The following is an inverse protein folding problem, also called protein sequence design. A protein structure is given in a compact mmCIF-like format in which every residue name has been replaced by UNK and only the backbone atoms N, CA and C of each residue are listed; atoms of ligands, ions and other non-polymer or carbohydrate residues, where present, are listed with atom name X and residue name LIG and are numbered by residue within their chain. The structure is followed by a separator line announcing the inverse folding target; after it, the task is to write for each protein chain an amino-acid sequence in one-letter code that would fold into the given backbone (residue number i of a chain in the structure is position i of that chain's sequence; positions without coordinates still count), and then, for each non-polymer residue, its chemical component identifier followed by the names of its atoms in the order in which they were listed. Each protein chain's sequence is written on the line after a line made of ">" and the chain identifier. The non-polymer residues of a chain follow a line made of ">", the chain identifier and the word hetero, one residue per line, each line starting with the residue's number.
data_IF_609954986487
#
_entry.id   IF_609954986487
#
_cell.length_a   1.000
_cell.length_b   1.000
_cell.length_c   1.000
_cell.angle_alpha   90.00
_cell.angle_beta   90.00
_cell.angle_gamma   90.00
#
_symmetry.space_group_name_H-M   'P 1'
#
loop_
_entity.id
_entity.type
_entity.pdbx_description
1 polymer ?
#
# COMPACT_ATOMS: atom_id res chain seq x y z
N UNK A 1 -2.53 -8.71 9.83
CA UNK A 1 -2.35 -10.10 9.09
C UNK A 1 -2.90 -11.32 9.38
N UNK A 2 -3.68 -11.31 10.69
CA UNK A 2 -4.34 -12.57 10.97
C UNK A 2 -6.07 -12.56 10.26
N UNK A 3 -6.59 -11.35 9.74
CA UNK A 3 -7.86 -11.59 9.11
C UNK A 3 -7.23 -12.17 7.99
N UNK A 4 -6.37 -11.54 7.16
CA UNK A 4 -5.71 -12.01 5.31
C UNK A 4 -6.06 -13.22 5.59
N UNK A 5 -4.68 -14.25 7.12
CA UNK A 5 -4.41 -14.76 6.75
C UNK A 5 -6.03 -16.18 6.99
N UNK A 6 -6.59 -15.88 7.96
CA UNK A 6 -7.89 -16.48 7.97
C UNK A 6 -8.75 -16.64 6.46
N UNK A 7 -8.96 -15.39 5.84
CA UNK A 7 -9.31 -15.81 4.51
C UNK A 7 -8.95 -16.02 3.24
N UNK A 8 -7.39 -16.29 3.58
CA UNK A 8 -6.25 -17.28 2.80
C UNK A 8 -7.28 -18.84 3.29
N UNK A 9 -6.73 -19.45 4.19
CA UNK A 9 -7.22 -20.55 5.00
C UNK A 9 -8.43 -21.32 4.85
N UNK A 10 -9.50 -20.48 5.21
CA UNK A 10 -10.86 -20.56 6.13
C UNK A 10 -11.34 -20.51 4.75
N UNK A 11 -11.02 -19.05 3.66
CA UNK A 11 -11.90 -18.71 2.62
C UNK A 11 -13.19 -18.19 3.45
N UNK A 12 -13.26 -17.34 4.69
CA UNK A 12 -13.94 -17.12 5.00
C UNK A 12 -14.24 -15.71 5.80
N UNK A 13 -15.05 -14.50 6.01
CA UNK A 13 -14.79 -13.02 6.70
C UNK A 13 -15.00 -13.48 8.44
N UNK A 14 -14.10 -13.03 9.42
CA UNK A 14 -14.33 -13.35 10.67
C UNK A 14 -14.43 -11.47 11.00
N UNK A 15 -15.68 -11.81 11.50
CA UNK A 15 -16.12 -10.45 12.32
C UNK A 15 -15.22 -10.07 13.56
N UNK A 16 -14.95 -11.04 14.01
CA UNK A 16 -13.58 -10.91 15.27
C UNK A 16 -12.66 -10.23 14.99
N UNK A 17 -11.89 -10.77 13.92
CA UNK A 17 -10.65 -10.35 13.25
C UNK A 17 -10.54 -9.25 12.51
N UNK A 18 -12.22 -8.47 11.96
CA UNK A 18 -12.79 -7.49 11.61
C UNK A 18 -12.32 -6.51 12.74
N UNK A 19 -13.38 -6.69 13.38
CA UNK A 19 -13.01 -5.72 15.23
C UNK A 19 -11.86 -5.39 15.28
N UNK A 20 -11.10 -6.82 15.72
CA UNK A 20 -9.53 -6.28 16.33
C UNK A 20 -8.55 -5.75 15.30
N UNK A 21 -8.74 -5.73 13.69
CA UNK A 21 -7.92 -4.87 13.08
C UNK A 21 -8.48 -2.93 13.38
N UNK A 22 -9.82 -2.74 13.67
CA UNK A 22 -10.63 -1.75 13.41
C UNK A 22 -10.04 -1.22 15.11
N UNK A 23 -9.73 -1.98 16.21
CA UNK A 23 -9.13 -1.86 17.31
C UNK A 23 -7.78 -1.15 17.10
N UNK A 24 -6.99 -2.33 16.46
CA UNK A 24 -5.82 -1.77 16.65
C UNK A 24 -5.26 -0.83 15.79
N UNK A 25 -6.45 -0.08 14.61
CA UNK A 25 -5.63 1.03 13.87
C UNK A 25 -6.54 2.05 14.68
N UNK A 26 -7.28 2.03 15.41
CA UNK A 26 -7.89 3.36 16.26
C UNK A 26 -6.65 3.91 17.66
N UNK A 27 -6.10 2.53 17.78
CA UNK A 27 -5.22 2.83 19.06
C UNK A 27 -3.83 3.18 18.50
N UNK A 28 -3.50 2.90 16.89
CA UNK A 28 -2.03 3.27 16.37
C UNK A 28 -1.90 4.74 15.70
N UNK A 29 -0.49 4.60 15.73
CA UNK A 29 -0.18 6.34 15.05
C UNK A 29 -0.54 6.21 13.93
N UNK A 30 -1.66 7.10 13.40
CA UNK A 30 -2.13 7.34 12.30
C UNK A 30 -1.45 7.74 11.26
N UNK A 31 -0.14 8.64 11.91
CA UNK A 31 0.54 9.25 10.98
C UNK A 31 1.99 8.65 10.28
N UNK A 32 1.87 7.13 11.28
CA UNK A 32 3.12 6.18 10.82
C UNK A 32 2.95 5.58 9.38
N UNK A 33 4.04 5.55 8.78
CA UNK A 33 4.15 5.29 7.41
C UNK A 33 3.46 3.56 7.40
N UNK A 34 3.92 2.61 8.53
CA UNK A 34 3.18 1.28 8.00
C UNK A 34 1.78 1.56 7.85
N UNK A 35 0.74 2.73 8.52
CA UNK A 35 -0.33 2.97 8.47
C UNK A 35 -1.10 2.79 7.10
N UNK A 36 0.15 3.36 5.94
CA UNK A 36 -0.50 3.15 4.27
C UNK A 36 -0.51 1.81 3.95
N UNK A 37 0.70 0.45 4.62
CA UNK A 37 0.53 -0.89 4.02
C UNK A 37 -1.09 -1.14 4.89
N UNK A 38 -0.66 -0.98 6.17
CA UNK A 38 -1.79 -1.39 6.95
C UNK A 38 -3.14 -1.81 6.39
N UNK A 39 -3.68 0.30 5.93
CA UNK A 39 -4.98 0.07 5.66
C UNK A 39 -4.90 0.09 3.99
N UNK A 40 -4.14 -0.45 2.96
CA UNK A 40 -4.11 -0.88 1.79
C UNK A 40 -4.40 -2.11 1.98
N UNK A 41 -3.68 -3.24 2.54
CA UNK A 41 -4.15 -4.69 2.57
C UNK A 41 -5.47 -4.71 3.29
N UNK A 42 -6.12 -4.22 4.18
CA UNK A 42 -7.02 -3.72 4.95
C UNK A 42 -8.11 -4.00 4.07
N UNK A 43 -8.12 -2.97 2.83
CA UNK A 43 -8.57 -2.29 1.68
C UNK A 43 -9.17 -3.22 1.26
N UNK A 44 -7.99 -4.50 0.49
CA UNK A 44 -8.02 -5.02 -0.27
C UNK A 44 -8.75 -6.28 0.37
N UNK A 45 -8.78 -6.74 1.08
CA UNK A 45 -9.69 -7.90 1.91
C UNK A 45 -11.15 -7.40 2.21
N UNK A 46 -11.54 -6.28 2.18
CA UNK A 46 -12.74 -5.55 2.38
C UNK A 46 -13.12 -5.83 1.32
N UNK A 47 -12.62 -5.21 0.13
CA UNK A 47 -12.83 -5.41 -1.57
C UNK A 47 -13.00 -6.82 -1.54
N UNK A 48 -12.67 -8.04 -1.64
CA UNK A 48 -12.84 -9.24 -2.09
C UNK A 48 -14.31 -9.84 -1.22
N UNK A 49 -14.20 -9.66 0.14
CA UNK A 49 -15.52 -9.74 0.73
C UNK A 49 -16.95 -8.64 0.35
N UNK A 50 -16.79 -8.08 -0.85
CA UNK A 50 -17.88 -7.10 -1.07
C UNK A 50 -18.03 -6.03 -0.50
N UNK A 51 -17.56 -5.67 0.76
CA UNK A 51 -17.57 -4.62 1.34
C UNK A 51 -17.17 -3.00 1.00
N UNK A 52 -17.46 -2.90 -0.31
CA UNK A 52 -16.79 -1.83 -1.41
C UNK A 52 -16.60 -0.59 -0.72
N UNK A 53 -18.15 -0.25 -0.07
CA UNK A 53 -17.81 1.39 0.41
C UNK A 53 -16.37 1.35 1.62
N UNK A 54 -16.05 0.66 2.53
CA UNK A 54 -15.31 0.33 3.64
C UNK A 54 -13.87 0.33 2.90
N UNK A 55 -13.75 -0.65 2.05
CA UNK A 55 -12.77 -0.98 1.14
C UNK A 55 -11.97 0.55 0.87
N UNK A 56 -13.38 1.38 -0.01
CA UNK A 56 -12.62 2.82 -0.86
C UNK A 56 -12.25 3.74 0.52
N UNK A 57 -13.16 3.53 1.39
CA UNK A 57 -13.02 4.68 2.59
C UNK A 57 -11.28 4.43 3.10
N UNK A 58 -10.74 2.97 3.30
CA UNK A 58 -9.33 2.54 3.65
C UNK A 58 -8.38 2.80 2.96
N UNK A 59 -8.83 2.89 1.76
CA UNK A 59 -7.92 2.93 -0.04
C UNK A 59 -7.74 4.44 0.39
N UNK A 60 -8.78 5.38 0.49
CA UNK A 60 -8.54 7.39 0.20
C UNK A 60 -8.15 7.56 1.50
N UNK A 61 -8.21 6.73 2.50
CA UNK A 61 -7.30 7.17 3.75
C UNK A 61 -6.27 6.55 3.72
N UNK A 62 -5.38 5.84 2.85
CA UNK A 62 -4.25 5.03 2.42
C UNK A 62 -3.50 6.40 1.51
N UNK A 63 -4.03 6.89 0.63
CA UNK A 63 -3.80 7.63 -0.54
C UNK A 63 -3.64 9.00 0.30
N UNK A 64 -4.19 9.16 1.15
CA UNK A 64 -4.22 10.62 1.88
C UNK A 64 -2.74 10.93 2.60
N UNK A 65 -2.42 9.59 3.21
CA UNK A 65 -1.38 9.47 4.40
C UNK A 65 -0.14 9.22 3.50
N UNK A 66 -0.26 8.67 2.33
CA UNK A 66 1.44 8.35 1.51
C UNK A 66 0.93 9.52 0.86
N UNK A 67 0.51 10.92 0.55
CA UNK A 67 0.65 11.84 -0.12
C UNK A 67 1.33 13.25 1.04
N UNK A 68 0.66 12.42 2.73
CA UNK A 68 0.99 13.72 3.29
C UNK A 68 2.34 13.12 3.56
N UNK A 69 2.60 11.97 3.13
CA UNK A 69 4.32 11.35 3.86
C UNK A 69 4.94 11.83 2.84
N UNK A 70 4.64 12.01 1.41
CA UNK A 70 5.34 12.69 0.10
C UNK A 70 6.11 11.21 -0.40
N UNK A 71 5.44 9.47 0.02
CA UNK A 71 5.74 8.45 -0.31
C UNK A 71 6.18 8.37 -2.11
N UNK A 72 5.77 9.29 -2.96
CA UNK A 72 6.20 9.49 -4.00
C UNK A 72 7.29 9.87 -4.65
N UNK A 73 8.13 10.43 -3.57
CA UNK A 73 9.51 11.09 -3.54
C UNK A 73 10.36 10.34 -3.26
N UNK A 74 11.45 10.22 -4.69
CA UNK A 74 12.74 9.13 -4.18
C UNK A 74 13.33 9.05 -2.60
N UNK A 75 13.14 10.63 -1.93
CA UNK A 75 14.34 10.70 -0.78
C UNK A 75 13.63 10.00 0.08
N UNK A 76 11.52 9.53 0.03
CA UNK A 76 11.19 8.76 1.02
C UNK A 76 11.48 7.82 1.96
N UNK A 77 11.63 6.93 0.73
CA UNK A 77 12.38 5.58 0.81
C UNK A 77 13.26 5.49 1.87
N UNK A 78 14.58 6.24 1.53
CA UNK A 78 15.76 6.07 1.92
C UNK A 78 15.69 6.78 3.29
N UNK A 79 14.90 7.72 3.36
CA UNK A 79 14.66 8.51 5.28
C UNK A 79 13.99 7.40 5.98
N UNK A 80 13.34 6.80 5.49
CA UNK A 80 12.40 5.48 6.24
C UNK A 80 12.80 4.24 6.40
N UNK A 81 13.94 3.85 5.47
CA UNK A 81 14.68 2.85 5.67
C UNK A 81 15.29 2.37 6.34
N UNK A 82 15.70 3.25 7.23
CA UNK A 82 16.86 2.76 8.21
C UNK A 82 17.90 1.71 7.73
N UNK A 83 18.74 2.24 6.60
CA UNK A 83 19.78 1.84 5.50
C UNK A 83 19.65 0.13 5.46
N UNK A 84 18.50 -0.45 5.90
CA UNK A 84 18.09 -2.15 5.33
C UNK A 84 17.38 -1.61 3.69
N UNK A 85 18.22 -2.30 2.63
CA UNK A 85 18.04 -2.12 1.18
C UNK A 85 16.02 -2.70 1.24
N UNK A 86 15.86 -3.73 2.04
CA UNK A 86 14.67 -4.29 2.11
C UNK A 86 13.65 -3.41 2.27
N UNK A 87 13.72 -2.88 3.91
CA UNK A 87 12.81 -2.03 4.19
C UNK A 87 12.79 -0.73 3.24
N UNK A 88 13.81 -0.33 2.53
CA UNK A 88 14.11 1.13 1.25
C UNK A 88 12.99 0.61 0.33
N UNK A 89 13.03 -0.51 -0.74
CA UNK A 89 12.24 -1.38 -1.76
C UNK A 89 11.14 -1.74 -0.83
N UNK A 90 10.80 -1.70 0.16
CA UNK A 90 9.07 -2.41 0.79
C UNK A 90 8.12 -0.52 0.61
N UNK A 91 9.19 0.25 1.11
CA UNK A 91 8.54 1.94 0.80
C UNK A 91 8.16 1.71 -0.76
N UNK A 92 8.81 1.44 -1.52
CA UNK A 92 8.74 1.99 -3.41
C UNK A 92 7.83 1.18 -3.70
N UNK A 93 7.65 -0.06 -3.54
CA UNK A 93 6.80 -1.16 -3.43
C UNK A 93 5.39 -0.81 -3.05
N UNK A 94 5.20 0.31 -1.89
CA UNK A 94 4.17 0.47 -1.22
C UNK A 94 3.23 1.56 -2.13
N UNK A 95 4.24 2.31 -2.62
CA UNK A 95 3.81 3.55 -3.38
C UNK A 95 2.93 2.79 -4.83
N UNK A 96 3.60 2.11 -5.44
CA UNK A 96 3.49 1.49 -6.81
C UNK A 96 2.53 0.54 -6.35
N UNK A 97 1.97 0.00 -5.30
CA UNK A 97 0.91 -1.10 -5.33
C UNK A 97 -0.68 -0.12 -5.10
N UNK A 98 -0.06 0.86 -4.15
CA UNK A 98 -1.13 2.33 -4.55
C UNK A 98 -1.73 2.66 -5.36
N UNK A 99 -0.97 3.01 -6.02
CA UNK A 99 -1.14 3.47 -7.44
C UNK A 99 -1.45 2.05 -8.20
N UNK A 100 -1.34 1.45 -8.50
CA UNK A 100 -2.26 0.29 -9.26
C UNK A 100 -3.98 0.01 -8.34
N UNK A 101 -3.50 -0.04 -7.48
CA UNK A 101 -5.08 -0.51 -6.38
C UNK A 101 -5.61 0.18 -7.01
N UNK A 102 -5.20 1.77 -6.80
CA UNK A 102 -6.43 2.99 -6.77
C UNK A 102 -7.12 2.89 -8.05
N UNK A 103 -6.15 2.83 -9.51
CA UNK A 103 -6.66 2.61 -10.74
C UNK A 103 -7.57 1.02 -11.14
N UNK A 104 -7.34 -0.02 -10.47
CA UNK A 104 -7.92 -0.95 -10.41
C UNK A 104 -9.63 -0.33 -9.53
N UNK A 105 -9.40 0.23 -8.70
CA UNK A 105 -10.85 0.99 -8.23
C UNK A 105 -11.46 1.69 -8.70
N UNK A 106 -10.93 2.27 -9.29
CA UNK A 106 -11.21 3.65 -10.31
C UNK A 106 -12.05 2.71 -11.44
N UNK A 107 -11.55 1.63 -11.78
CA UNK A 107 -11.99 0.86 -13.01
C UNK A 107 -13.25 0.52 -12.42
N UNK A 108 -13.18 -0.49 -11.23
CA UNK A 108 -14.43 -1.83 -10.70
C UNK A 108 -15.35 -1.36 -10.68
N UNK A 109 -15.53 0.30 -9.33
CA UNK A 109 -16.57 1.03 -9.28
C UNK A 109 -16.92 1.86 -10.66
N UNK A 110 -16.49 2.16 -11.27
CA UNK A 110 -16.50 3.30 -12.12
C UNK A 110 -16.48 4.41 -11.52
N UNK A 111 -15.91 4.77 -11.30
CA UNK A 111 -15.33 6.03 -10.18
C UNK A 111 -14.42 6.89 -10.85
N UNK A 112 -14.68 8.09 -11.25
CA UNK A 112 -13.36 8.87 -11.82
C UNK A 112 -12.58 9.36 -10.90
N UNK A 113 -12.60 8.59 -10.06
CA UNK A 113 -11.53 9.16 -9.04
C UNK A 113 -10.52 8.26 -8.50
N UNK A 114 -9.39 8.57 -9.41
CA UNK A 114 -7.92 7.73 -9.48
C UNK A 114 -7.01 8.97 -9.00
N UNK A 115 -6.80 8.93 -7.90
CA UNK A 115 -6.52 10.47 -7.19
C UNK A 115 -4.90 10.12 -7.67
N UNK A 116 -3.92 9.27 -7.68
CA UNK A 116 -2.64 9.22 -7.81
C UNK A 116 -2.60 9.02 -9.31
N UNK A 117 -3.04 9.46 -10.09
CA UNK A 117 -2.44 9.35 -11.56
C UNK A 117 -2.17 10.82 -12.05
N UNK A 118 -2.09 11.43 -11.36
CA UNK A 118 -1.53 13.33 -11.64
C UNK A 118 -0.61 13.68 -10.88
N UNK A 119 0.15 12.69 -10.00
CA UNK A 119 1.12 12.81 -9.56
C UNK A 119 2.34 12.83 -10.06
N UNK A 120 3.20 13.45 -9.99
CA UNK A 120 4.72 13.16 -10.77
C UNK A 120 5.51 12.49 -9.70
N UNK A 121 5.41 11.43 -9.51
CA UNK A 121 6.25 10.04 -8.97
C UNK A 121 7.77 10.88 -9.18
N UNK A 122 9.24 10.83 -8.57
CA UNK A 122 9.92 10.36 -8.46
C UNK A 122 10.79 9.47 -8.16
N UNK A 123 9.72 8.70 -7.30
CA UNK A 123 10.21 6.97 -6.70
C UNK A 123 10.54 6.46 -7.93
N UNK A 124 11.30 5.29 -8.18
CA UNK A 124 12.26 4.47 -8.81
C UNK A 124 11.02 3.49 -8.70
N UNK A 125 11.05 2.95 -9.78
CA UNK A 125 10.00 1.39 -10.26
C UNK A 125 10.45 0.49 -8.89
N UNK A 126 9.73 -0.40 -8.46
CA UNK A 126 9.99 -1.36 -7.73
C UNK A 126 11.04 -2.60 -8.75
N UNK A 127 12.01 -3.08 -8.06
CA UNK A 127 12.85 -3.72 -8.02
C UNK A 127 12.52 -5.12 -8.24
N UNK A 128 13.83 -6.30 -8.87
CA UNK A 128 13.20 -7.81 -9.16
C UNK A 128 12.88 -8.41 -7.93
N UNK A 129 11.97 -9.77 -7.79
CA UNK A 129 11.89 -9.96 -6.91
C UNK A 129 12.92 -10.57 -5.86
N UNK A 130 13.90 -11.00 -6.97
CA UNK A 130 15.21 -11.80 -6.35
C UNK A 130 16.01 -11.12 -5.63
N UNK A 131 16.19 -9.65 -6.55
CA UNK A 131 16.91 -8.68 -5.53
C UNK A 131 15.89 -8.33 -4.32
N UNK A 132 15.06 -8.18 -4.42
CA UNK A 132 14.53 -8.28 -2.78
C UNK A 132 14.07 -8.96 -2.08
N UNK A 133 14.24 -9.89 -1.94
CA UNK A 133 14.47 -11.39 -1.29
C UNK A 133 15.77 -11.16 -0.35
N UNK A 134 16.67 -11.45 -1.38
CA UNK A 134 17.96 -11.03 -1.27
C UNK A 134 18.95 -9.88 -0.29
N UNK A 135 17.95 -8.61 -0.28
CA UNK A 135 18.67 -8.34 0.30
C UNK A 135 19.47 -7.21 -1.02
N UNK A 136 19.53 -7.53 -1.88
CA UNK A 136 20.49 -6.77 -2.31
C UNK A 136 20.18 -5.61 -3.47
N UNK A 137 20.89 -4.14 -2.79
CA UNK A 137 20.40 -2.93 -3.50
C UNK A 137 19.84 -3.04 -4.95
N UNK A 138 19.23 -2.93 -4.87
CA UNK A 138 18.63 -2.74 -6.74
C UNK A 138 19.65 -1.54 -7.27
N UNK A 139 20.35 -1.52 -8.31
CA UNK A 139 20.68 -0.93 -8.86
C UNK A 139 19.88 -0.41 -9.98
N UNK A 140 18.54 -1.10 -10.17
CA UNK A 140 17.93 -0.51 -11.44
C UNK A 140 17.39 1.13 -11.22
N UNK A 141 17.71 2.05 -12.19
CA UNK A 141 17.50 3.68 -12.62
C UNK A 141 16.35 3.57 -13.08
N UNK A 142 15.48 3.04 -13.55
CA UNK A 142 14.39 2.71 -14.00
C UNK A 142 13.75 4.33 -13.74
N UNK A 143 13.26 4.98 -13.91
CA UNK A 143 11.88 6.01 -13.81
C UNK A 143 10.92 5.86 -14.72
N UNK A 144 10.07 6.15 -13.68
CA UNK A 144 8.10 5.74 -14.72
C UNK A 144 8.47 6.51 -16.02
N UNK A 145 8.76 7.22 -16.17
CA UNK A 145 8.78 8.36 -17.48
C UNK A 145 10.19 7.56 -18.23
N UNK A 146 10.90 6.78 -18.20
CA UNK A 146 11.14 6.14 -19.24
C UNK A 146 10.81 4.81 -20.15
N UNK A 147 9.49 4.76 -19.34
CA UNK A 147 8.71 3.70 -20.28
C UNK A 147 7.24 4.63 -20.35
#
# INVERSE_FOLDING_TARGET
>A
MRLVGNIYIAQEWSAQLKEHVESCFSEANQAHPTMVQCRLLYSVALFWYSYKVEAKQQMDLAVRLALDLEMFQQGFARAHGAEDPVLIESWRRTWWELYIIDAYYAGTLGTLSFTVVDIDATVELPCEEWEYETGVGSNSVLKWKDL
#
